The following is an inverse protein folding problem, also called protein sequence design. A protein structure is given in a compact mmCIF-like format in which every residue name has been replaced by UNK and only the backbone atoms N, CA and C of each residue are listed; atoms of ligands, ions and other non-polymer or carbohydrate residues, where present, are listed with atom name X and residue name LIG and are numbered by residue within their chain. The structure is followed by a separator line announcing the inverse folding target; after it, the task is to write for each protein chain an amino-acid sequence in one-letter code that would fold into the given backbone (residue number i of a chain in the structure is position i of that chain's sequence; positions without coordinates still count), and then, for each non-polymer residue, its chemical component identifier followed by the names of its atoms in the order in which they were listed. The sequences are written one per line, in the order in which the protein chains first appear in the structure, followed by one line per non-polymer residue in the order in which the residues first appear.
data_IF_440455701903
#
_entry.id   IF_440455701903
#
_cell.length_a   1.000
_cell.length_b   1.000
_cell.length_c   1.000
_cell.angle_alpha   90.00
_cell.angle_beta   90.00
_cell.angle_gamma   90.00
#
_symmetry.space_group_name_H-M   'P 1'
#
loop_
_entity.id
_entity.type
_entity.pdbx_description
1 polymer ?
#
# COMPACT_ATOMS: atom_id res chain seq x y z
N UNK A 1 7.95 0.50 6.38
CA UNK A 1 7.87 0.60 4.98
C UNK A 1 7.95 2.00 4.94
N UNK A 2 9.26 2.75 4.67
CA UNK A 2 9.28 4.19 4.36
C UNK A 2 9.34 4.88 3.23
N UNK A 3 8.02 5.19 2.38
CA UNK A 3 7.95 5.05 1.09
C UNK A 3 7.72 6.98 0.98
N UNK A 4 7.14 7.37 1.40
CA UNK A 4 6.94 9.17 1.37
C UNK A 4 8.20 9.82 2.11
N UNK A 5 9.60 9.15 2.27
CA UNK A 5 10.97 9.19 2.03
C UNK A 5 11.53 9.58 0.59
N UNK A 6 10.92 9.00 -0.12
CA UNK A 6 10.87 9.04 -1.73
C UNK A 6 10.43 9.46 -2.51
N UNK A 7 8.68 9.15 -2.12
CA UNK A 7 7.95 9.48 -2.98
C UNK A 7 6.82 10.28 -2.65
N UNK A 8 5.57 10.88 -3.43
CA UNK A 8 5.05 11.84 -2.98
C UNK A 8 3.74 10.79 -3.32
N UNK A 9 2.72 10.34 -2.16
CA UNK A 9 1.58 9.96 -1.58
C UNK A 9 0.51 10.82 -1.77
N UNK A 10 1.01 11.78 -0.55
CA UNK A 10 -0.21 12.80 0.23
C UNK A 10 0.58 14.28 -0.80
N UNK A 11 -0.01 14.88 -1.97
CA UNK A 11 0.70 16.40 -2.30
C UNK A 11 0.42 17.28 -0.63
N UNK A 12 -0.10 17.40 0.22
CA UNK A 12 -0.22 18.11 1.33
C UNK A 12 0.75 18.11 1.95
N UNK A 13 1.43 17.21 2.27
CA UNK A 13 2.37 16.35 3.43
C UNK A 13 3.67 16.00 2.80
N UNK A 14 3.50 15.41 2.11
CA UNK A 14 4.96 14.42 1.58
C UNK A 14 5.90 15.26 0.41
N UNK A 15 7.12 15.23 1.13
CA UNK A 15 8.04 15.88 0.46
C UNK A 15 9.44 14.32 -0.22
N UNK A 16 8.62 13.86 -0.89
CA UNK A 16 9.18 12.75 -1.45
C UNK A 16 9.87 13.10 -2.87
N UNK A 17 10.46 13.61 -3.50
CA UNK A 17 10.64 14.02 -4.67
C UNK A 17 11.43 12.93 -5.33
N UNK A 18 12.00 12.25 -5.02
CA UNK A 18 13.63 11.33 -5.39
C UNK A 18 12.79 10.38 -6.30
N UNK A 19 11.66 9.83 -6.30
CA UNK A 19 10.82 8.47 -6.78
C UNK A 19 9.71 9.26 -7.80
N UNK A 20 8.97 8.88 -8.24
CA UNK A 20 7.40 9.55 -8.94
C UNK A 20 6.40 9.46 -8.25
N UNK A 21 5.70 10.19 -8.07
CA UNK A 21 4.08 10.44 -7.47
C UNK A 21 3.58 9.46 -7.63
N UNK A 22 3.53 8.86 -6.35
CA UNK A 22 2.45 7.58 -6.55
C UNK A 22 0.66 8.24 -6.42
N UNK A 23 -0.02 9.16 -6.46
CA UNK A 23 -0.59 9.84 -5.86
C UNK A 23 -1.97 9.70 -7.19
N UNK A 24 -1.72 8.93 -8.24
CA UNK A 24 -2.64 8.15 -9.13
C UNK A 24 -2.17 7.27 -10.00
N UNK A 25 -1.33 6.35 -8.98
CA UNK A 25 0.06 5.23 -9.88
C UNK A 25 -1.42 4.09 -10.40
N UNK A 26 -2.63 4.16 -9.09
CA UNK A 26 -3.32 2.80 -9.69
C UNK A 26 -4.06 3.40 -11.18
N UNK A 27 -3.97 4.97 -11.77
CA UNK A 27 -4.43 5.02 -13.01
C UNK A 27 -3.52 4.71 -14.20
N UNK A 28 -2.30 4.97 -13.82
CA UNK A 28 -1.46 4.71 -14.51
C UNK A 28 -0.64 3.25 -14.87
N UNK A 29 -0.87 1.97 -13.83
CA UNK A 29 -0.03 1.24 -13.74
C UNK A 29 -1.43 -0.34 -12.95
N UNK A 30 -0.63 -0.87 -13.48
CA UNK A 30 -1.63 -2.34 -13.61
C UNK A 30 -1.11 -3.11 -11.91
N UNK A 31 -1.99 -3.91 -11.49
CA UNK A 31 -1.99 -4.35 -9.91
C UNK A 31 -0.70 -5.29 -9.92
N UNK A 32 -0.77 -6.03 -11.22
CA UNK A 32 0.55 -7.30 -11.47
C UNK A 32 1.49 -6.64 -11.71
N UNK A 33 1.61 -5.42 -12.43
CA UNK A 33 2.98 -4.77 -12.50
C UNK A 33 3.10 -4.13 -10.94
N UNK A 34 2.85 -3.22 -10.59
CA UNK A 34 2.99 -3.06 -9.16
C UNK A 34 3.95 -4.22 -8.14
N UNK A 35 2.72 -5.56 -7.87
CA UNK A 35 3.30 -6.45 -7.00
C UNK A 35 4.86 -7.30 -7.54
N UNK A 36 5.26 -6.94 -8.91
CA UNK A 36 5.90 -7.96 -9.41
C UNK A 36 7.42 -6.46 -9.35
N UNK A 37 7.27 -5.17 -9.23
CA UNK A 37 7.74 -4.07 -8.74
C UNK A 37 8.16 -4.12 -6.88
N UNK A 38 7.17 -4.78 -6.38
CA UNK A 38 7.42 -4.67 -4.91
C UNK A 38 8.56 -5.91 -4.34
N UNK A 39 7.94 -6.84 -5.59
CA UNK A 39 9.33 -8.68 -5.27
C UNK A 39 10.87 -8.14 -5.20
N UNK A 40 10.47 -7.53 -6.64
CA UNK A 40 12.09 -7.30 -7.12
C UNK A 40 11.99 -6.33 -8.42
N UNK A 41 12.33 -5.12 -7.83
CA UNK A 41 12.40 -3.81 -8.79
C UNK A 41 13.58 -3.91 -9.81
N UNK A 42 14.76 -3.99 -9.06
CA UNK A 42 15.83 -4.54 -10.07
C UNK A 42 15.87 -5.89 -10.94
N UNK A 43 15.06 -6.89 -10.67
CA UNK A 43 14.87 -7.53 -12.25
C UNK A 43 14.08 -6.94 -12.74
N UNK A 44 13.10 -5.90 -12.96
CA UNK A 44 12.51 -5.29 -13.95
C UNK A 44 13.03 -4.45 -14.24
N UNK A 45 13.89 -3.49 -14.08
CA UNK A 45 15.19 -2.56 -14.06
C UNK A 45 15.74 -2.69 -13.91
N UNK A 46 17.01 -3.37 -14.14
CA UNK A 46 18.84 -3.24 -13.46
C UNK A 46 18.83 -1.63 -13.16
N UNK A 47 19.43 -1.05 -12.23
CA UNK A 47 20.19 -0.09 -12.04
C UNK A 47 18.97 0.98 -11.60
N UNK A 48 17.48 0.77 -10.98
CA UNK A 48 17.01 1.34 -10.87
C UNK A 48 17.15 1.85 -9.38
N UNK A 49 16.96 2.90 -9.21
CA UNK A 49 17.13 3.59 -7.48
C UNK A 49 16.47 3.04 -6.30
N UNK A 50 15.21 2.57 -7.03
CA UNK A 50 14.53 2.15 -5.75
C UNK A 50 15.31 0.58 -5.17
N UNK A 51 15.27 0.77 -4.04
CA UNK A 51 15.58 -0.81 -3.52
C UNK A 51 14.64 -1.67 -3.24
N UNK A 52 15.37 -2.93 -3.41
CA UNK A 52 14.92 -4.36 -3.20
C UNK A 52 14.14 -4.24 -1.55
N UNK A 53 12.74 -4.24 -0.79
CA UNK A 53 12.85 -3.88 0.28
C UNK A 53 12.17 -5.40 0.82
N UNK A 54 12.85 -6.65 0.38
CA UNK A 54 12.50 -7.85 0.29
C UNK A 54 11.35 -8.11 1.05
N UNK A 55 10.01 -7.80 0.33
CA UNK A 55 8.68 -7.51 0.74
C UNK A 55 8.05 -9.21 0.78
N UNK A 56 7.44 -9.36 1.90
CA UNK A 56 6.89 -10.73 1.98
C UNK A 56 5.25 -10.54 1.01
N UNK A 57 4.61 -11.81 0.48
CA UNK A 57 4.01 -11.59 -0.54
C UNK A 57 2.25 -11.46 -0.18
N UNK A 58 2.01 -11.42 1.40
CA UNK A 58 1.32 -10.68 1.95
C UNK A 58 1.09 -9.09 1.98
N UNK A 59 2.82 -8.73 2.43
CA UNK A 59 2.71 -7.19 2.37
C UNK A 59 2.46 -6.82 1.03
N UNK A 60 3.04 -7.00 -0.22
CA UNK A 60 3.56 -6.97 -1.24
C UNK A 60 1.80 -7.03 -1.85
N UNK A 61 0.83 -8.26 -1.76
CA UNK A 61 -0.16 -7.35 -2.13
C UNK A 61 -1.42 -6.68 -1.27
N UNK A 62 -0.89 -6.01 0.02
CA UNK A 62 -1.57 -4.96 0.66
C UNK A 62 -0.79 -3.90 -0.04
N UNK A 63 0.04 -3.45 -0.16
CA UNK A 63 0.61 -2.37 -0.37
C UNK A 63 -0.07 -2.23 -2.03
N UNK A 64 0.06 -3.15 -2.55
CA UNK A 64 -0.47 -3.26 -4.37
C UNK A 64 -2.01 -2.65 -3.88
N UNK A 65 -2.80 -3.42 -3.54
CA UNK A 65 -3.69 -2.96 -3.05
C UNK A 65 -4.18 -1.51 -2.91
N UNK A 66 -3.64 -0.88 -1.52
CA UNK A 66 -3.70 0.61 -1.28
C UNK A 66 -3.07 1.69 -2.42
N UNK A 67 -1.81 0.97 -3.35
CA UNK A 67 -1.26 1.32 -4.19
C UNK A 67 -2.22 2.04 -5.87
N UNK A 68 -3.25 0.98 -5.67
CA UNK A 68 -4.15 0.42 -6.76
C UNK A 68 -5.33 1.54 -6.46
N UNK A 69 -6.01 2.23 -5.11
CA UNK A 69 -6.66 2.60 -4.85
C UNK A 69 -5.85 4.37 -5.35
N UNK A 70 -5.05 4.73 -5.56
CA UNK A 70 -4.22 5.95 -5.67
C UNK A 70 -4.76 6.32 -6.87
N UNK A 71 -5.87 6.63 -7.73
CA UNK A 71 -6.43 6.72 -8.57
C UNK A 71 -6.82 8.51 -9.44
N UNK A 72 -6.56 9.46 -8.37
CA UNK A 72 -6.66 10.46 -8.35
C UNK A 72 -8.04 11.13 -8.46
N UNK A 73 -7.90 12.43 -7.24
CA UNK A 73 -9.59 12.65 -6.85
C UNK A 73 -9.69 12.57 -5.31
N UNK A 74 -9.37 13.73 -4.88
CA UNK A 74 -9.54 13.63 -3.48
C UNK A 74 -10.81 12.97 -2.66
N UNK A 75 -10.58 12.41 -2.26
CA UNK A 75 -11.18 11.79 -0.74
C UNK A 75 -9.75 10.80 -0.03
N UNK A 76 -9.41 11.76 1.06
CA UNK A 76 -8.49 10.63 1.61
C UNK A 76 -9.79 11.26 3.33
N UNK A 77 -10.47 10.34 2.84
CA UNK A 77 -11.96 9.76 3.91
C UNK A 77 -11.79 8.62 4.59
N UNK A 78 -11.68 8.23 5.51
CA UNK A 78 -11.74 6.87 6.55
C UNK A 78 -10.43 6.47 7.08
N UNK A 79 -9.31 6.36 7.52
CA UNK A 79 -9.42 5.46 8.92
C UNK A 79 -10.02 5.79 9.81
N UNK A 80 -10.57 4.81 9.67
CA UNK A 80 -11.86 4.49 11.26
C UNK A 80 -12.84 3.46 10.65
N UNK A 81 -12.11 2.38 11.54
CA UNK A 81 -12.05 2.05 12.85
C UNK A 81 -11.66 0.38 12.92
N UNK A 82 -10.19 0.46 13.63
CA UNK A 82 -10.05 -0.96 14.26
C UNK A 82 -11.31 -1.18 15.46
N UNK A 83 -12.32 -1.91 14.84
CA UNK A 83 -13.12 -2.53 16.33
C UNK A 83 -13.32 -3.88 16.42
N UNK A 84 -12.01 -4.21 16.61
CA UNK A 84 -11.89 -5.16 18.09
C UNK A 84 -13.21 -5.52 18.90
N UNK A 85 -14.29 -6.55 18.38
CA UNK A 85 -15.48 -6.95 19.24
C UNK A 85 -15.02 -8.49 19.33
N UNK A 86 -14.12 -9.04 20.09
CA UNK A 86 -14.50 -10.03 20.71
C UNK A 86 -15.56 -10.33 21.42
N UNK A 87 -17.32 -10.87 21.33
CA UNK A 87 -17.86 -11.00 21.86
C UNK A 87 -18.11 -12.82 21.90
N UNK A 88 -17.48 -13.24 22.98
CA UNK A 88 -18.34 -14.35 23.17
C UNK A 88 -19.77 -14.91 23.54
N UNK A 89 -20.53 -15.66 22.56
CA UNK A 89 -21.86 -15.90 23.36
C UNK A 89 -21.92 -16.79 24.09
N UNK A 90 -22.43 -16.55 25.23
CA UNK A 90 -23.28 -17.05 26.39
C UNK A 90 -23.77 -19.11 25.80
N UNK A 91 -23.26 -18.65 27.13
CA UNK A 91 -23.93 -20.05 28.31
C UNK A 91 -24.68 -20.80 27.47
N UNK A 92 -25.22 -21.81 27.58
CA UNK A 92 -26.27 -22.87 27.26
C UNK A 92 -26.66 -23.86 28.38
N UNK A 93 -27.39 -23.03 29.35
CA UNK A 93 -27.94 -24.27 30.41
C UNK A 93 -28.18 -25.24 30.00
N UNK A 94 -28.13 -26.64 30.50
CA UNK A 94 -28.35 -27.87 30.52
C UNK A 94 -28.81 -28.48 31.86
N UNK A 95 -29.97 -28.47 32.44
CA UNK A 95 -30.80 -29.81 33.37
C UNK A 95 -30.52 -29.46 34.70
#
# INVERSE_FOLDING_TARGET
YSCQGCHIVDTKTDKGYIGPTLTQVGSRLTAAWIYQWMKNPQSLRPGTVEPNRAMSDEDARAVTAFLMSQKGGEKSSGSSKSAKANAHPREVAKR
#
